data_IF_893038940155
#
_entry.id   IF_893038940155
#
_cell.length_a   1.000
_cell.length_b   1.000
_cell.length_c   1.000
_cell.angle_alpha   90.00
_cell.angle_beta   90.00
_cell.angle_gamma   90.00
#
_symmetry.space_group_name_H-M   'P 1'
#
loop_
_entity.id
_entity.type
_entity.pdbx_description
1 polymer ?
#
# COMPACT_ATOMS: atom_id res chain seq x y z
N UNK A 1 -7.52 6.42 15.59
CA UNK A 1 -6.07 6.28 14.85
C UNK A 1 -6.10 4.95 13.97
N UNK A 2 -5.61 4.55 12.71
CA UNK A 2 -5.19 2.99 12.73
C UNK A 2 -4.10 3.25 11.49
N UNK A 3 -3.23 2.40 12.33
CA UNK A 3 -1.40 2.14 11.51
C UNK A 3 -1.66 0.76 11.15
N UNK A 4 -0.86 0.53 10.01
CA UNK A 4 -0.31 -0.72 9.61
C UNK A 4 0.42 -0.70 8.58
N UNK A 5 1.10 -2.03 8.41
CA UNK A 5 2.16 -2.26 7.48
C UNK A 5 1.26 -3.24 6.65
N UNK A 6 1.22 -2.76 5.08
CA UNK A 6 0.31 -3.96 4.63
C UNK A 6 2.02 -4.62 3.61
N UNK A 7 1.64 -5.70 2.85
CA UNK A 7 2.40 -6.20 2.76
C UNK A 7 2.56 -7.17 1.43
N UNK A 8 2.71 -7.20 0.39
CA UNK A 8 2.44 -7.42 -0.70
C UNK A 8 3.92 -8.16 -2.02
N UNK A 9 3.89 -9.02 -2.46
CA UNK A 9 4.52 -9.27 -3.68
C UNK A 9 4.20 -9.25 -4.95
N UNK A 10 5.62 -8.74 -5.51
CA UNK A 10 4.93 -8.43 -6.79
C UNK A 10 5.92 -9.55 -7.75
N UNK A 11 4.93 -9.54 -9.30
CA UNK A 11 5.06 -10.77 -9.78
C UNK A 11 6.39 -10.61 -10.54
N UNK A 12 7.66 -11.84 -10.76
CA UNK A 12 9.03 -11.67 -11.30
C UNK A 12 8.71 -10.97 -12.39
N UNK A 13 9.72 -9.96 -12.44
CA UNK A 13 10.02 -9.05 -13.95
C UNK A 13 8.90 -7.78 -13.73
N UNK A 14 8.28 -7.58 -13.18
CA UNK A 14 6.94 -6.63 -12.64
C UNK A 14 7.63 -5.71 -11.68
N UNK A 15 8.86 -5.71 -11.21
CA UNK A 15 9.27 -4.91 -10.48
C UNK A 15 8.91 -3.27 -10.61
N UNK A 16 9.64 -2.85 -11.62
CA UNK A 16 10.12 -1.46 -12.22
C UNK A 16 8.67 -1.24 -12.54
N UNK A 17 7.71 -2.13 -13.23
CA UNK A 17 6.59 -1.50 -13.92
C UNK A 17 5.76 -1.24 -12.74
N UNK A 18 5.62 -2.07 -11.60
CA UNK A 18 4.84 -1.65 -10.26
C UNK A 18 5.53 -0.22 -9.42
N UNK A 19 6.51 -0.06 -9.62
CA UNK A 19 6.78 1.12 -9.03
C UNK A 19 6.18 2.29 -9.62
N UNK A 20 6.48 2.30 -10.79
CA UNK A 20 5.80 3.08 -11.96
C UNK A 20 4.70 3.23 -11.82
N UNK A 21 3.98 2.49 -11.42
CA UNK A 21 2.45 2.70 -11.42
C UNK A 21 2.03 2.82 -9.63
N UNK A 22 2.71 2.75 -8.94
CA UNK A 22 2.69 3.19 -7.21
C UNK A 22 3.17 4.70 -7.51
N UNK A 23 3.96 5.18 -8.39
CA UNK A 23 3.94 6.63 -8.73
C UNK A 23 2.71 7.60 -9.21
N UNK A 24 2.44 7.18 -9.65
CA UNK A 24 0.75 7.49 -9.95
C UNK A 24 -0.43 7.46 -9.34
N UNK A 25 -0.62 6.05 -8.69
CA UNK A 25 -1.61 6.08 -7.86
C UNK A 25 -1.60 6.72 -6.44
N UNK A 26 -0.25 6.58 -5.67
CA UNK A 26 -0.02 7.30 -4.73
C UNK A 26 -0.81 8.78 -4.36
N UNK A 27 -0.48 9.55 -5.28
CA UNK A 27 -0.81 11.12 -4.83
C UNK A 27 -2.13 10.93 -5.24
N UNK A 28 -2.90 10.55 -6.18
CA UNK A 28 -4.11 10.18 -6.28
C UNK A 28 -5.15 9.78 -5.41
N UNK A 29 -4.44 8.66 -4.70
CA UNK A 29 -5.06 8.46 -3.07
C UNK A 29 -5.16 9.11 -2.29
N UNK A 30 -3.83 9.94 -1.53
CA UNK A 30 -4.04 10.82 -0.78
C UNK A 30 -4.37 12.36 -1.33
N UNK A 31 -4.74 12.68 -2.42
CA UNK A 31 -5.93 13.40 -2.80
C UNK A 31 -7.02 13.12 -2.39
N UNK A 32 -7.86 12.08 -2.96
CA UNK A 32 -8.43 11.64 -2.67
C UNK A 32 -9.44 11.21 -1.48
N UNK A 33 -8.63 10.89 -0.29
CA UNK A 33 -8.80 10.56 1.18
C UNK A 33 -8.07 10.98 1.79
N UNK A 34 -8.52 12.15 2.29
CA UNK A 34 -7.94 13.29 3.48
C UNK A 34 -7.62 12.91 4.77
N UNK A 35 -8.41 11.37 4.78
CA UNK A 35 -8.13 10.54 6.29
C UNK A 35 -6.77 10.21 6.23
N UNK A 36 -6.64 9.66 5.14
CA UNK A 36 -5.09 9.10 5.07
C UNK A 36 -3.84 9.50 5.42
N UNK A 37 -3.53 9.75 6.33
CA UNK A 37 -2.38 10.34 7.02
C UNK A 37 -0.96 9.92 6.51
N UNK A 38 -0.77 8.56 6.17
CA UNK A 38 0.59 8.48 5.80
C UNK A 38 -0.47 7.15 4.56
N UNK A 39 0.87 6.97 3.23
CA UNK A 39 0.47 5.93 2.29
C UNK A 39 1.64 5.93 1.60
N UNK A 40 2.89 5.18 2.40
CA UNK A 40 4.13 5.24 1.56
C UNK A 40 4.48 3.99 1.54
N UNK A 41 4.49 3.48 -0.13
CA UNK A 41 4.92 2.58 -0.33
C UNK A 41 6.81 2.52 -0.09
N UNK A 42 7.65 1.62 0.32
CA UNK A 42 8.77 0.99 0.45
C UNK A 42 9.40 -0.10 -0.18
N UNK A 43 10.56 -0.41 -0.57
CA UNK A 43 10.69 -1.47 -1.47
C UNK A 43 11.65 -1.60 -0.12
N UNK A 44 12.10 -3.22 -0.10
CA UNK A 44 12.46 -4.29 1.12
C UNK A 44 13.77 -4.41 0.48
N UNK A 45 15.00 -4.01 1.57
CA UNK A 45 16.27 -4.29 0.99
C UNK A 45 16.65 -6.08 1.64
N UNK A 46 17.65 -6.23 0.38
CA UNK A 46 17.49 -7.84 0.14
C UNK A 46 17.54 -8.39 -0.73
N UNK A 47 18.27 -9.61 -1.36
CA UNK A 47 17.41 -10.22 -2.30
C UNK A 47 16.60 -10.95 -2.23
N UNK A 48 16.35 -12.03 -1.26
CA UNK A 48 15.26 -12.62 -0.40
C UNK A 48 13.69 -11.88 -0.74
N UNK A 49 13.96 -10.62 -1.14
CA UNK A 49 12.46 -9.42 -0.85
C UNK A 49 12.85 -8.60 -2.18
N UNK A 50 13.48 -8.75 -3.06
CA UNK A 50 13.94 -8.23 -4.41
C UNK A 50 11.88 -8.03 -4.78
N UNK A 51 10.98 -8.86 -4.64
CA UNK A 51 9.94 -8.60 -5.17
C UNK A 51 8.76 -7.93 -4.45
N UNK A 52 9.41 -7.84 -2.83
CA UNK A 52 8.84 -7.15 -2.03
C UNK A 52 8.26 -5.85 -1.75
N UNK A 53 7.15 -5.51 -1.81
CA UNK A 53 6.56 -3.62 -1.66
C UNK A 53 5.70 -4.05 -0.26
N UNK A 54 6.39 -3.27 0.86
CA UNK A 54 5.82 -2.90 2.03
C UNK A 54 4.88 -1.36 2.09
N UNK A 55 3.76 -1.08 2.61
CA UNK A 55 3.28 0.38 2.65
C UNK A 55 3.13 0.35 4.11
N UNK A 56 3.52 1.88 4.25
CA UNK A 56 3.27 2.16 5.87
C UNK A 56 2.10 3.03 6.05
N UNK A 57 0.88 2.54 6.29
CA UNK A 57 -0.39 3.59 6.35
C UNK A 57 -0.71 4.01 7.51
N UNK A 58 -1.07 4.96 7.56
CA UNK A 58 -1.91 5.46 9.01
C UNK A 58 -3.04 6.52 8.34
N UNK A 59 -3.96 6.17 9.47
CA UNK A 59 -5.39 6.48 9.26
C UNK A 59 -5.77 7.43 10.23
N UNK A 60 -6.54 8.71 10.04
CA UNK A 60 -7.51 9.49 11.28
C UNK A 60 -7.88 8.21 12.13
N UNK A 61 -8.65 7.93 11.81
CA UNK A 61 -9.56 6.99 12.47
C UNK A 61 -10.25 5.59 11.51
N UNK A 62 -10.98 5.17 12.19
CA UNK A 62 -11.85 3.93 11.26
C UNK A 62 -12.47 4.25 10.35
N UNK A 63 -13.08 5.47 10.07
CA UNK A 63 -14.20 5.56 9.18
C UNK A 63 -13.19 5.98 8.13
N UNK A 64 -12.11 6.72 8.09
CA UNK A 64 -10.84 6.88 7.21
C UNK A 64 -10.76 5.76 6.72
N UNK A 65 -10.04 5.10 7.72
CA UNK A 65 -9.65 3.34 7.02
C UNK A 65 -10.75 2.36 6.12
N UNK A 66 -12.33 2.27 6.99
CA UNK A 66 -12.88 2.03 6.05
C UNK A 66 -13.13 2.39 4.83
N UNK A 67 -13.12 3.76 4.51
CA UNK A 67 -13.06 4.77 3.25
C UNK A 67 -12.05 3.83 2.16
N UNK A 68 -11.05 4.11 2.84
CA UNK A 68 -9.69 3.44 2.10
C UNK A 68 -10.05 2.23 1.51
N UNK A 69 -10.50 0.94 2.48
CA UNK A 69 -10.62 0.01 1.86
C UNK A 69 -11.93 -0.21 0.98
N UNK A 70 -12.97 0.61 0.98
CA UNK A 70 -13.85 0.59 0.32
C UNK A 70 -13.18 1.26 -1.37
N UNK A 71 -11.98 2.50 -1.55
CA UNK A 71 -11.94 2.65 -2.34
C UNK A 71 -10.56 1.68 -3.18
N UNK A 72 -9.98 0.78 -2.41
CA UNK A 72 -8.54 0.43 -2.69
C UNK A 72 -8.85 -0.96 -3.97
N UNK A 73 -10.16 -1.47 -4.51
CA UNK A 73 -10.17 -2.54 -6.04
C UNK A 73 -10.42 -1.24 -6.96
N UNK A 74 -10.41 0.30 -6.75
CA UNK A 74 -10.75 1.50 -7.98
C UNK A 74 -9.16 1.78 -7.90
N UNK A 75 -8.51 1.92 -7.01
CA UNK A 75 -7.50 2.78 -6.63
C UNK A 75 -6.13 1.92 -6.73
N UNK A 76 -6.17 0.54 -7.03
CA UNK A 76 -5.32 -0.58 -7.45
C UNK A 76 -5.85 -1.32 -8.71
N UNK A 77 -6.37 -0.81 -9.45
CA UNK A 77 -6.97 -1.49 -10.40
C UNK A 77 -5.72 -2.20 -11.35
N UNK A 78 -4.49 -0.88 -12.15
CA UNK A 78 -3.81 -1.15 -12.13
C UNK A 78 -2.40 -1.82 -11.84
N UNK A 79 -2.11 -1.93 -10.52
CA UNK A 79 -1.32 -2.47 -9.26
C UNK A 79 -1.29 -4.05 -9.37
N UNK A 80 -2.79 -4.22 -9.14
CA UNK A 80 -3.28 -5.52 -8.72
C UNK A 80 -2.52 -6.75 -9.73
N UNK A 81 -3.05 -6.55 -10.72
CA UNK A 81 -2.81 -7.37 -12.02
C UNK A 81 -0.50 -7.61 -11.59
N UNK A 82 -0.25 -6.77 -11.22
CA UNK A 82 1.35 -7.05 -11.55
C UNK A 82 1.75 -7.98 -9.40
N UNK A 83 0.37 -8.27 -9.41
CA UNK A 83 1.09 -8.66 -7.82
C UNK A 83 0.59 -10.55 -7.92
N UNK A 84 1.70 -11.01 -7.22
CA UNK A 84 0.93 -12.89 -6.67
C UNK A 84 -0.32 -12.72 -5.90
N UNK A 85 -0.71 -13.01 -6.08
CA UNK A 85 -1.82 -13.36 -5.00
C UNK A 85 -2.03 -13.66 -3.31
N UNK A 86 -2.54 -12.77 -2.63
CA UNK A 86 -2.09 -12.60 -1.31
C UNK A 86 -1.70 -11.21 -0.76
N UNK A 87 -2.31 -10.74 0.73
CA UNK A 87 -1.35 -9.33 1.42
C UNK A 87 -0.99 -9.88 2.11
N UNK A 88 -0.37 -9.40 2.89
CA UNK A 88 -0.67 -9.45 4.90
C UNK A 88 -0.60 -8.41 5.11
N UNK A 89 -1.32 -7.83 6.13
CA UNK A 89 -1.46 -7.04 6.84
C UNK A 89 -1.39 -7.13 8.74
N UNK A 90 -0.44 -6.13 9.14
CA UNK A 90 -0.13 -5.97 10.34
C UNK A 90 -0.66 -4.52 11.11
N UNK A 91 -1.66 -4.65 11.60
CA UNK A 91 -1.87 -3.54 12.33
C UNK A 91 -1.10 -3.64 13.78
N UNK A 92 -0.67 -1.87 13.73
CA UNK A 92 0.20 -1.17 14.71
C UNK A 92 -0.70 -0.04 15.68
N UNK A 93 -0.18 -0.56 16.80
CA UNK A 93 0.24 0.89 18.03
C UNK A 93 1.47 1.44 18.15
N UNK A 94 1.09 2.32 18.36
CA UNK A 94 2.36 4.21 18.13
C UNK A 94 2.08 3.80 19.37
N UNK A 95 3.80 3.96 20.34
CA UNK A 95 4.48 3.55 21.32
C UNK A 95 5.08 5.38 21.75
N UNK A 96 4.78 5.99 20.68
CA UNK A 96 5.25 7.75 21.21
C UNK A 96 4.16 8.84 20.40
#
# INVERSE_FOLDING_TARGET
MVSLIATVRVKNGNMEKAIEVLKKIVPKVKESEPGCLEYIPHTVKGSKFKNTIIFYEKYKDEEAFNLHMANLPKNMKEFSPLLEPGMDVMTCFEIL
#
